data_IF_632763790525
#
_entry.id   IF_632763790525
#
_cell.length_a   1.000
_cell.length_b   1.000
_cell.length_c   1.000
_cell.angle_alpha   90.00
_cell.angle_beta   90.00
_cell.angle_gamma   90.00
#
_symmetry.space_group_name_H-M   'P 1'
#
loop_
_entity.id
_entity.type
_entity.pdbx_description
1 polymer ?
#
# COMPACT_ATOMS: atom_id res chain seq x y z
N UNK A 1 25.87 -33.15 -20.61
CA UNK A 1 25.58 -32.08 -19.88
C UNK A 1 24.91 -31.07 -20.52
N UNK A 2 23.03 -31.35 -20.26
CA UNK A 2 22.15 -30.43 -21.20
C UNK A 2 22.09 -29.75 -20.14
N UNK A 3 22.38 -28.52 -20.75
CA UNK A 3 22.07 -26.69 -20.38
C UNK A 3 20.72 -26.75 -20.04
N UNK A 4 20.27 -26.72 -18.99
CA UNK A 4 18.80 -26.26 -18.51
C UNK A 4 18.39 -25.00 -18.73
N UNK A 5 17.38 -24.61 -19.97
CA UNK A 5 16.80 -23.53 -20.69
C UNK A 5 16.51 -22.57 -19.34
N UNK A 6 16.77 -21.76 -19.29
CA UNK A 6 15.98 -20.85 -18.22
C UNK A 6 14.49 -20.56 -18.38
N UNK A 7 13.40 -21.23 -17.40
CA UNK A 7 12.19 -21.15 -17.87
C UNK A 7 11.66 -20.00 -17.90
N UNK A 8 10.74 -19.18 -18.72
CA UNK A 8 10.34 -17.86 -18.79
C UNK A 8 9.69 -17.78 -17.62
N UNK A 9 10.03 -16.29 -17.49
CA UNK A 9 9.31 -15.45 -15.90
C UNK A 9 7.68 -15.33 -16.32
N UNK A 10 6.97 -15.79 -15.68
CA UNK A 10 5.62 -15.64 -15.27
C UNK A 10 5.39 -14.01 -15.93
N UNK A 11 4.15 -13.65 -16.98
CA UNK A 11 3.82 -12.96 -17.62
C UNK A 11 3.55 -11.16 -16.90
N UNK A 12 3.62 -11.59 -15.94
CA UNK A 12 3.47 -10.86 -14.32
C UNK A 12 4.51 -10.08 -13.77
N UNK A 13 5.64 -10.72 -14.06
CA UNK A 13 6.93 -10.43 -13.55
C UNK A 13 7.72 -10.02 -14.81
N UNK A 14 7.57 -10.33 -15.94
CA UNK A 14 7.99 -9.72 -16.67
C UNK A 14 7.12 -8.06 -17.01
N UNK A 15 6.17 -7.89 -16.91
CA UNK A 15 5.49 -6.48 -16.89
C UNK A 15 5.91 -6.00 -15.81
N UNK A 16 6.03 -6.07 -14.63
CA UNK A 16 6.20 -5.56 -13.68
C UNK A 16 7.92 -5.25 -13.59
N UNK A 17 8.78 -5.91 -14.54
CA UNK A 17 10.19 -5.39 -14.73
C UNK A 17 10.21 -4.14 -15.77
N UNK A 18 9.50 -4.25 -16.93
CA UNK A 18 9.29 -3.27 -17.86
C UNK A 18 8.88 -2.37 -18.67
N UNK A 19 7.34 -2.65 -17.81
CA UNK A 19 6.38 -1.30 -17.85
C UNK A 19 7.08 -0.26 -17.43
N UNK A 20 5.93 0.98 -17.72
CA UNK A 20 6.51 2.61 -17.12
C UNK A 20 6.28 2.48 -15.77
N UNK A 21 6.88 3.15 -14.80
CA UNK A 21 6.37 2.99 -13.24
C UNK A 21 5.07 3.65 -12.90
N UNK A 22 4.35 4.14 -13.83
CA UNK A 22 2.86 4.84 -13.05
C UNK A 22 1.82 3.82 -13.39
N UNK A 23 1.93 2.70 -14.74
CA UNK A 23 1.22 1.45 -14.84
C UNK A 23 1.58 0.62 -13.91
N UNK A 24 2.90 0.37 -13.58
CA UNK A 24 3.22 -0.68 -12.41
C UNK A 24 2.45 0.07 -11.15
N UNK A 25 2.13 0.93 -10.94
CA UNK A 25 1.67 2.12 -9.49
C UNK A 25 0.63 1.70 -9.69
N UNK A 26 -0.63 1.69 -10.73
CA UNK A 26 -1.64 1.59 -10.57
C UNK A 26 -2.21 0.61 -10.20
N UNK A 27 -1.29 -0.58 -11.11
CA UNK A 27 -1.65 -2.04 -10.77
C UNK A 27 -1.60 -2.49 -9.32
N UNK A 28 -0.28 -2.03 -8.55
CA UNK A 28 0.00 -2.05 -7.03
C UNK A 28 -0.58 -1.74 -6.21
N UNK A 29 -1.45 -0.10 -6.64
CA UNK A 29 -2.51 0.23 -5.75
C UNK A 29 -3.92 -0.39 -5.75
N UNK A 30 -4.09 -1.02 -6.94
CA UNK A 30 -5.40 -1.74 -7.38
C UNK A 30 -5.39 -3.21 -6.51
N UNK A 31 -4.57 -4.07 -6.74
CA UNK A 31 -3.62 -4.75 -5.61
C UNK A 31 -3.74 -4.69 -4.10
N UNK A 32 -3.10 -3.77 -3.87
CA UNK A 32 -3.24 -3.40 -2.36
C UNK A 32 -4.65 -3.13 -1.97
N UNK A 33 -5.56 -2.17 -2.69
CA UNK A 33 -6.74 -2.19 -2.59
C UNK A 33 -7.49 -3.16 -1.85
N UNK A 34 -7.57 -4.35 -2.48
CA UNK A 34 -8.42 -5.76 -2.62
C UNK A 34 -7.66 -6.25 -1.70
N UNK A 35 -6.70 -6.87 -1.23
CA UNK A 35 -5.76 -7.42 -0.71
C UNK A 35 -6.03 -6.70 1.17
N UNK A 36 -6.32 -5.55 0.93
CA UNK A 36 -6.44 -4.53 2.43
C UNK A 36 -8.43 -4.57 2.74
N UNK A 37 -8.93 -4.40 1.42
CA UNK A 37 -10.11 -4.24 1.45
C UNK A 37 -10.73 -5.60 2.41
N UNK A 38 -10.11 -6.94 1.93
CA UNK A 38 -10.67 -8.28 2.21
C UNK A 38 -10.02 -8.61 3.49
N UNK A 39 -9.04 -7.87 3.92
CA UNK A 39 -8.79 -8.04 5.30
C UNK A 39 -9.02 -7.47 6.41
N UNK A 40 -9.74 -6.03 6.08
CA UNK A 40 -10.79 -5.38 6.42
C UNK A 40 -12.20 -5.96 6.94
N UNK A 41 -12.54 -6.86 5.52
CA UNK A 41 -13.95 -7.86 5.59
C UNK A 41 -13.64 -8.67 6.71
N UNK A 42 -12.85 -9.76 7.15
CA UNK A 42 -12.37 -10.38 7.77
C UNK A 42 -12.65 -9.89 9.01
N UNK A 43 -11.76 -8.75 9.10
CA UNK A 43 -12.36 -7.84 11.11
C UNK A 43 -14.21 -8.02 11.11
N UNK A 44 -14.01 -6.98 10.18
CA UNK A 44 -15.78 -7.31 10.18
C UNK A 44 -16.59 -8.81 10.89
N UNK A 45 -15.67 -9.57 9.98
CA UNK A 45 -16.89 -11.18 10.05
C UNK A 45 -16.49 -11.54 11.75
N UNK A 46 -15.29 -11.07 12.44
CA UNK A 46 -14.45 -11.52 13.41
C UNK A 46 -15.31 -10.44 14.24
N UNK A 47 -16.41 -9.74 14.35
CA UNK A 47 -17.16 -8.91 15.24
C UNK A 47 -15.95 -7.08 15.40
N UNK A 48 -15.41 -6.75 15.08
CA UNK A 48 -14.55 -5.91 15.04
C UNK A 48 -15.42 -4.48 14.51
N UNK A 49 -16.14 -3.40 15.10
CA UNK A 49 -17.07 -2.43 14.94
C UNK A 49 -16.99 -1.81 13.84
N UNK A 50 -15.76 -1.54 13.48
CA UNK A 50 -15.57 -0.81 12.20
C UNK A 50 -16.11 0.76 12.29
N UNK A 51 -15.72 1.00 13.50
CA UNK A 51 -15.89 2.71 13.81
C UNK A 51 -14.98 3.19 13.65
N UNK A 52 -14.52 4.43 13.60
CA UNK A 52 -13.32 5.27 13.99
C UNK A 52 -13.55 6.88 13.64
N UNK A 53 -13.01 7.44 14.89
CA UNK A 53 -12.94 9.18 14.61
C UNK A 53 -11.77 9.07 14.13
N UNK A 54 -12.43 10.49 13.25
CA UNK A 54 -10.88 10.64 12.38
C UNK A 54 -10.17 11.99 13.75
N UNK A 55 -8.87 12.18 13.29
CA UNK A 55 -8.07 13.02 14.24
C UNK A 55 -8.53 14.46 14.92
N UNK A 56 -9.37 14.74 14.07
CA UNK A 56 -10.61 15.84 14.49
C UNK A 56 -11.78 15.85 14.86
N UNK A 57 -12.31 14.39 14.95
CA UNK A 57 -13.62 14.36 14.96
C UNK A 57 -13.38 13.61 16.46
N UNK A 58 -15.01 14.19 16.94
CA UNK A 58 -15.16 14.11 18.74
C UNK A 58 -15.73 12.56 18.51
N UNK A 59 -16.82 12.45 17.77
CA UNK A 59 -17.36 10.85 17.83
C UNK A 59 -16.69 9.81 16.90
N UNK A 60 -17.09 8.45 16.88
CA UNK A 60 -16.76 7.06 16.24
C UNK A 60 -17.67 7.36 14.84
N UNK A 61 -17.41 7.39 13.93
CA UNK A 61 -18.18 7.49 12.64
C UNK A 61 -17.99 5.96 11.66
N UNK A 62 -19.43 5.51 11.39
CA UNK A 62 -19.30 3.89 11.20
C UNK A 62 -18.21 4.28 9.51
N UNK A 63 -17.31 3.15 9.21
CA UNK A 63 -16.32 3.17 8.25
C UNK A 63 -17.26 2.10 7.48
N UNK A 64 -17.80 2.55 6.34
CA UNK A 64 -18.53 2.10 5.54
C UNK A 64 -17.48 0.65 4.58
N UNK A 65 -18.29 -0.14 4.19
CA UNK A 65 -17.56 -1.27 2.99
C UNK A 65 -16.79 -0.28 1.94
N UNK A 66 -15.67 -0.94 1.02
CA UNK A 66 -15.33 -0.07 0.31
C UNK A 66 -14.26 0.83 0.90
N UNK A 67 -14.73 1.55 1.81
CA UNK A 67 -13.71 2.63 2.62
C UNK A 67 -12.49 2.79 2.02
N UNK A 68 -12.09 1.64 2.88
CA UNK A 68 -10.83 1.11 2.98
C UNK A 68 -10.07 0.63 1.64
N UNK A 69 -10.42 0.33 1.02
CA UNK A 69 -10.09 0.15 -0.87
C UNK A 69 -9.99 1.61 -1.31
N UNK A 70 -10.82 2.25 -1.29
CA UNK A 70 -11.08 3.38 -1.81
C UNK A 70 -9.75 4.67 -1.11
N UNK A 71 -10.06 4.48 -0.11
CA UNK A 71 -8.26 5.26 0.57
C UNK A 71 -7.26 4.71 0.05
N UNK A 72 -7.02 3.35 0.06
CA UNK A 72 -5.29 2.73 -0.57
C UNK A 72 -5.37 3.53 -1.84
N UNK A 73 -6.28 3.57 -2.72
CA UNK A 73 -6.57 4.20 -3.93
C UNK A 73 -6.16 5.29 -4.15
N UNK A 74 -6.80 6.31 -3.16
CA UNK A 74 -6.17 7.33 -3.24
C UNK A 74 -5.14 7.72 -2.64
N UNK A 75 -4.63 7.35 -1.60
CA UNK A 75 -3.61 7.37 -0.74
C UNK A 75 -2.22 7.15 -1.84
N UNK A 76 -2.38 6.19 -2.66
CA UNK A 76 -1.17 5.73 -3.12
C UNK A 76 -0.88 6.54 -4.36
N UNK A 77 -1.99 7.38 -4.91
CA UNK A 77 -1.80 8.40 -5.63
C UNK A 77 -0.28 9.20 -5.52
N UNK A 78 -0.18 9.74 -4.27
CA UNK A 78 1.09 10.47 -4.22
C UNK A 78 2.41 9.27 -3.90
N UNK A 79 2.40 8.15 -3.44
CA UNK A 79 3.46 7.27 -3.94
C UNK A 79 3.89 6.99 -4.72
N UNK A 80 2.79 7.08 -6.20
CA UNK A 80 3.01 6.75 -7.41
C UNK A 80 3.84 7.66 -7.94
N UNK A 81 3.04 9.23 -7.81
CA UNK A 81 3.53 10.43 -8.03
C UNK A 81 5.05 10.42 -7.67
N UNK A 82 5.53 10.45 -6.60
CA UNK A 82 6.81 10.00 -5.69
C UNK A 82 8.07 8.78 -6.68
N UNK A 83 7.06 7.78 -6.91
CA UNK A 83 8.19 6.83 -7.32
C UNK A 83 8.46 7.36 -8.69
N UNK A 84 7.52 8.03 -10.07
CA UNK A 84 7.49 8.49 -11.11
C UNK A 84 8.42 9.40 -11.16
N UNK A 85 8.95 10.28 -10.46
CA UNK A 85 9.18 11.10 -9.95
C UNK A 85 11.13 11.02 -9.71
N UNK A 86 11.19 10.28 -9.05
CA UNK A 86 12.28 9.45 -8.25
C UNK A 86 12.98 8.49 -9.40
N UNK A 87 12.20 7.71 -10.08
CA UNK A 87 12.75 7.14 -11.74
C UNK A 87 13.33 8.20 -12.19
N UNK A 88 13.04 9.28 -12.81
CA UNK A 88 13.26 10.55 -13.24
C UNK A 88 14.93 10.83 -12.92
N UNK A 89 14.57 11.47 -11.66
CA UNK A 89 15.98 12.20 -10.92
C UNK A 89 16.78 11.71 -10.09
N UNK A 90 15.90 11.21 -9.50
CA UNK A 90 17.02 10.64 -7.85
C UNK A 90 18.53 9.63 -8.72
N UNK A 91 19.69 9.36 -8.10
CA UNK A 91 20.88 8.93 -8.21
C UNK A 91 20.24 7.13 -7.52
N UNK A 92 19.47 6.90 -6.75
CA UNK A 92 19.30 5.87 -5.91
C UNK A 92 17.68 5.62 -6.10
N UNK A 93 16.96 5.40 -7.04
CA UNK A 93 15.63 5.79 -7.02
C UNK A 93 14.41 4.91 -6.23
N UNK A 94 14.96 3.17 -6.29
CA UNK A 94 14.09 2.24 -5.00
C UNK A 94 14.85 2.02 -3.71
N UNK A 95 16.32 2.86 -3.69
CA UNK A 95 16.51 2.93 -1.79
C UNK A 95 15.65 4.33 -1.18
N UNK A 96 15.69 5.44 -2.28
CA UNK A 96 15.14 6.98 -2.04
C UNK A 96 13.77 6.90 -1.59
N UNK A 97 12.80 5.78 -2.69
CA UNK A 97 11.67 5.63 -2.40
C UNK A 97 11.04 4.87 -1.27
N UNK A 98 11.54 3.79 -1.15
CA UNK A 98 11.76 2.68 -0.22
C UNK A 98 11.54 3.99 1.64
N UNK A 99 12.93 4.36 1.89
CA UNK A 99 13.40 5.43 2.89
C UNK A 99 11.91 6.06 3.28
N UNK A 100 11.46 7.38 2.16
CA UNK A 100 10.72 7.94 2.11
C UNK A 100 9.10 7.38 2.49
N UNK A 101 9.10 6.34 1.69
CA UNK A 101 7.11 5.67 2.13
C UNK A 101 7.38 4.98 3.33
N UNK A 102 8.55 4.54 3.66
CA UNK A 102 8.65 3.69 5.22
C UNK A 102 8.37 5.38 6.14
N UNK A 103 8.81 5.67 5.97
CA UNK A 103 9.06 7.71 6.80
C UNK A 103 7.05 7.87 6.51
N UNK A 104 6.69 8.15 5.38
CA UNK A 104 5.47 8.51 5.62
C UNK A 104 4.00 7.26 5.98
N UNK A 105 4.78 5.59 6.02
CA UNK A 105 4.04 5.01 6.46
C UNK A 105 3.96 5.03 8.06
N UNK A 106 5.42 4.89 8.69
CA UNK A 106 5.00 5.20 9.90
C UNK A 106 4.34 6.47 10.43
N UNK A 107 4.45 7.40 9.79
CA UNK A 107 3.25 8.81 10.22
C UNK A 107 2.13 8.72 10.16
N UNK A 108 1.67 8.03 9.04
CA UNK A 108 0.31 7.23 8.56
C UNK A 108 -0.27 6.74 9.75
N UNK A 109 0.46 5.94 10.32
CA UNK A 109 0.89 5.06 11.76
C UNK A 109 0.13 5.68 13.14
N UNK A 110 0.31 7.24 12.96
CA UNK A 110 -0.20 7.99 13.77
C UNK A 110 -1.59 7.94 13.77
N UNK A 111 -2.41 8.12 13.00
CA UNK A 111 -3.43 8.49 12.84
C UNK A 111 -4.56 7.26 13.88
N UNK A 112 -4.30 6.14 13.12
CA UNK A 112 -5.08 5.05 14.18
C UNK A 112 -4.45 4.63 15.63
N UNK A 113 -3.43 5.19 15.80
CA UNK A 113 -3.12 4.86 16.78
C UNK A 113 -3.69 6.29 17.95
N UNK A 114 -3.54 7.27 17.80
CA UNK A 114 -4.09 8.57 18.51
C UNK A 114 -5.56 8.41 18.57
N UNK A 115 -6.43 8.04 17.47
CA UNK A 115 -7.59 7.74 17.55
C UNK A 115 -8.83 7.61 18.60
N UNK A 116 -8.99 8.31 19.88
CA UNK A 116 -9.05 7.93 21.41
C UNK A 116 -10.28 7.24 21.13
N UNK A 117 -11.50 7.95 20.51
CA UNK A 117 -12.64 7.37 20.57
C UNK A 117 -12.83 6.32 19.63
N UNK A 118 -11.63 5.91 18.99
CA UNK A 118 -12.02 4.40 18.58
C UNK A 118 -11.55 3.24 19.05
N UNK A 119 -12.46 2.38 18.96
CA UNK A 119 -12.08 1.10 19.67
C UNK A 119 -10.64 0.11 19.17
N UNK A 120 -10.06 -0.38 20.25
CA UNK A 120 -8.78 -0.90 20.09
C UNK A 120 -8.67 -2.03 18.74
N UNK A 121 -9.93 -2.62 18.90
CA UNK A 121 -9.96 -3.70 17.44
C UNK A 121 -9.82 -3.30 16.42
N UNK A 122 -10.40 -1.75 16.53
CA UNK A 122 -11.02 -0.64 15.32
C UNK A 122 -9.07 -0.51 14.78
N UNK A 123 -8.83 0.18 15.47
CA UNK A 123 -7.79 0.74 16.15
C UNK A 123 -6.02 -0.36 15.17
N UNK A 124 -6.22 -1.31 15.97
CA UNK A 124 -5.19 -2.55 15.33
C UNK A 124 -5.79 -2.81 14.10
N UNK A 125 -6.95 -2.89 13.30
CA UNK A 125 -7.50 -3.40 11.88
C UNK A 125 -7.08 -1.88 11.26
N UNK A 126 -6.67 -0.83 11.68
CA UNK A 126 -6.81 0.68 10.62
C UNK A 126 -4.95 0.59 10.40
N UNK A 127 -4.42 -0.01 11.61
CA UNK A 127 -2.78 0.34 11.49
C UNK A 127 -2.23 -0.89 10.64
N UNK A 128 -3.07 -2.27 11.08
CA UNK A 128 -2.94 -3.54 10.45
C UNK A 128 -3.12 -3.04 8.68
N UNK A 129 -3.82 -2.31 8.21
CA UNK A 129 -4.15 -2.16 6.70
C UNK A 129 -3.52 -1.06 6.27
N UNK A 130 -2.95 -0.30 6.87
CA UNK A 130 -1.77 0.54 6.59
C UNK A 130 -0.18 -0.52 6.35
N UNK A 131 -0.57 -0.86 7.02
CA UNK A 131 1.04 -2.05 6.62
C UNK A 131 0.69 -2.94 5.61
N UNK A 132 -0.51 -3.36 5.38
CA UNK A 132 -0.65 -4.20 4.29
C UNK A 132 -0.94 -3.75 3.63
N UNK A 133 -1.05 -2.31 3.19
CA UNK A 133 -1.18 -1.69 1.99
C UNK A 133 0.21 -0.95 1.68
N UNK A 134 0.89 -0.64 2.21
CA UNK A 134 2.26 -0.05 2.21
C UNK A 134 3.04 -1.04 1.65
N UNK A 135 3.43 -2.34 2.46
CA UNK A 135 3.87 -3.48 1.70
C UNK A 135 3.69 -4.25 1.05
N UNK A 136 2.31 -4.32 0.24
CA UNK A 136 2.09 -4.43 -1.17
C UNK A 136 2.58 -3.30 -2.23
N UNK A 137 2.51 -1.87 -2.07
CA UNK A 137 2.69 -0.98 -2.99
C UNK A 137 3.71 -0.97 -2.99
N UNK A 138 4.54 -0.85 -2.06
CA UNK A 138 6.05 -0.24 -1.61
C UNK A 138 7.15 -1.52 -2.42
N UNK A 139 6.52 -2.67 -2.14
CA UNK A 139 7.82 -3.61 -2.66
C UNK A 139 7.40 -4.07 -4.03
N UNK A 140 6.19 -3.79 -4.70
CA UNK A 140 5.90 -3.39 -6.11
C UNK A 140 6.59 -2.56 -6.91
N UNK A 141 6.27 -1.20 -6.66
CA UNK A 141 7.09 -0.06 -6.65
C UNK A 141 8.59 -0.07 -6.73
N UNK A 142 9.34 -0.44 -5.61
CA UNK A 142 10.52 -0.32 -4.96
C UNK A 142 11.64 -1.46 -5.96
N UNK A 143 10.51 -2.81 -6.48
CA UNK A 143 11.35 -3.77 -7.30
C UNK A 143 11.72 -3.45 -8.70
N UNK A 144 10.12 -2.50 -9.21
CA UNK A 144 9.89 -2.00 -10.73
C UNK A 144 11.06 -0.63 -10.49
N UNK A 145 11.13 0.00 -9.37
CA UNK A 145 12.54 1.20 -9.77
C UNK A 145 13.65 0.60 -9.51
N UNK A 146 14.20 -0.62 -8.86
CA UNK A 146 15.45 -1.13 -9.07
C UNK A 146 15.92 -2.00 -10.64
N UNK A 147 14.50 -2.11 -10.92
CA UNK A 147 14.73 -2.91 -12.13
C UNK A 147 14.74 -1.60 -13.64
N UNK A 148 14.55 -0.69 -13.16
CA UNK A 148 14.73 0.75 -13.95
C UNK A 148 15.96 1.26 -14.88
N UNK A 149 16.66 0.89 -14.25
CA UNK A 149 18.09 1.32 -14.61
C UNK A 149 19.19 0.06 -15.04
#
# INVERSE_FOLDING_TARGET
MAAIAPKPLPRLVRILRTGPVWSVGILAALAAAVVTEAFSLLARVAGVPMAAAGVWEQHAAHIPIGYIARSVVLWSIGGIVLAVALDRWARRPARTFVITTVAFTTLSLAAPVLARDTAVSTQIVLAGAHVIAASVVIAILARRLAAGR
#
